data_IF_897641723910
#
_entry.id   IF_897641723910
#
_cell.length_a   1.000
_cell.length_b   1.000
_cell.length_c   1.000
_cell.angle_alpha   90.00
_cell.angle_beta   90.00
_cell.angle_gamma   90.00
#
_symmetry.space_group_name_H-M   'P 1'
#
loop_
_entity.id
_entity.type
_entity.pdbx_description
1 polymer ?
#
# COMPACT_ATOMS: atom_id res chain seq x y z
N UNK A 1 -5.92 11.23 -35.20
CA UNK A 1 -6.08 11.43 -33.68
C UNK A 1 -6.53 10.51 -32.98
N UNK A 2 -6.58 9.69 -32.30
CA UNK A 2 -6.64 8.62 -30.86
C UNK A 2 -7.20 9.10 -30.16
N UNK A 3 -8.96 9.08 -30.08
CA UNK A 3 -9.01 9.61 -28.66
C UNK A 3 -9.77 8.40 -27.77
N UNK A 4 -9.35 8.41 -26.64
CA UNK A 4 -10.28 7.48 -25.81
C UNK A 4 -11.71 7.65 -25.13
N UNK A 5 -12.55 6.94 -25.24
CA UNK A 5 -13.73 7.31 -24.80
C UNK A 5 -13.64 6.24 -23.72
N UNK A 6 -14.55 6.91 -22.37
CA UNK A 6 -15.07 6.08 -21.36
C UNK A 6 -16.00 5.77 -21.40
N UNK A 7 -16.54 4.99 -21.06
CA UNK A 7 -18.49 4.17 -20.57
C UNK A 7 -18.18 3.91 -19.42
N UNK A 8 -19.07 4.25 -18.46
CA UNK A 8 -19.62 4.14 -17.45
C UNK A 8 -21.31 3.23 -16.91
N UNK A 9 -21.62 2.03 -17.01
CA UNK A 9 -22.49 1.36 -17.03
C UNK A 9 -22.56 1.50 -14.96
N UNK A 10 -23.84 2.67 -14.49
CA UNK A 10 -24.53 2.25 -13.16
C UNK A 10 -25.27 1.72 -13.10
N UNK A 11 -25.46 0.09 -12.38
CA UNK A 11 -26.68 -0.44 -12.29
C UNK A 11 -26.75 -0.94 -11.01
N UNK A 12 -28.00 -1.33 -10.38
CA UNK A 12 -27.96 -1.93 -9.12
C UNK A 12 -29.05 -2.86 -8.94
N UNK A 13 -29.36 -3.79 -8.23
CA UNK A 13 -30.05 -5.04 -8.24
C UNK A 13 -31.41 -4.85 -7.06
N UNK A 14 -30.69 -3.88 -6.35
CA UNK A 14 -31.71 -3.01 -4.98
C UNK A 14 -32.17 -1.67 -5.45
N UNK A 15 -33.17 -1.62 -5.21
CA UNK A 15 -34.36 -0.36 -5.52
C UNK A 15 -34.00 0.79 -4.64
N UNK A 16 -33.40 0.39 -3.53
CA UNK A 16 -32.85 1.54 -2.44
C UNK A 16 -31.44 1.92 -2.54
N UNK A 17 -30.67 1.36 -3.48
CA UNK A 17 -29.45 2.15 -3.64
C UNK A 17 -29.25 2.41 -4.31
N UNK A 18 -29.47 3.77 -5.14
CA UNK A 18 -28.36 3.87 -6.16
C UNK A 18 -26.66 4.08 -6.14
N UNK A 19 -26.07 3.69 -7.04
CA UNK A 19 -24.84 3.38 -7.37
C UNK A 19 -24.41 4.69 -7.61
N UNK A 20 -23.56 5.01 -7.15
CA UNK A 20 -22.74 6.44 -7.82
C UNK A 20 -21.01 6.10 -7.66
N UNK A 21 -20.89 7.17 -9.07
CA UNK A 21 -19.30 7.16 -9.18
C UNK A 21 -18.47 7.96 -8.64
N UNK A 22 -17.59 8.37 -7.74
CA UNK A 22 -17.17 9.36 -7.14
C UNK A 22 -15.90 9.83 -8.05
N UNK A 23 -14.73 8.64 -8.53
CA UNK A 23 -14.02 9.48 -9.42
C UNK A 23 -14.04 8.57 -10.63
N UNK A 24 -13.36 8.62 -11.70
CA UNK A 24 -13.25 8.35 -12.95
C UNK A 24 -11.93 8.99 -13.53
N UNK A 25 -10.82 7.80 -13.51
CA UNK A 25 -9.12 8.54 -14.45
C UNK A 25 -9.10 7.80 -15.55
N UNK A 26 -8.45 8.14 -16.17
CA UNK A 26 -7.40 7.70 -17.46
C UNK A 26 -6.01 8.00 -16.99
N UNK A 27 -5.04 7.08 -16.88
CA UNK A 27 -3.60 7.62 -17.25
C UNK A 27 -3.21 7.08 -18.12
N UNK A 28 -2.47 8.30 -19.21
CA UNK A 28 -2.48 8.07 -20.83
C UNK A 28 -0.87 8.86 -20.61
N UNK A 29 0.41 7.83 -21.28
CA UNK A 29 1.53 8.08 -21.56
C UNK A 29 1.43 9.06 -22.51
N UNK A 30 1.80 10.40 -22.90
CA UNK A 30 2.06 11.27 -24.03
C UNK A 30 3.23 10.55 -25.19
N UNK A 31 2.66 10.12 -26.13
CA UNK A 31 3.71 10.03 -27.38
C UNK A 31 5.07 10.97 -27.04
N UNK A 32 5.36 12.35 -27.04
CA UNK A 32 6.25 13.45 -26.67
C UNK A 32 5.96 13.83 -25.18
N UNK A 33 6.45 13.10 -24.62
CA UNK A 33 6.61 13.36 -23.11
C UNK A 33 7.57 13.52 -22.87
N UNK A 34 7.98 15.07 -22.32
CA UNK A 34 9.66 15.87 -22.20
C UNK A 34 9.38 15.55 -20.46
N UNK A 35 10.62 15.17 -19.53
CA UNK A 35 10.58 15.20 -18.08
C UNK A 35 10.89 16.73 -17.90
N UNK A 36 9.98 16.93 -17.53
CA UNK A 36 9.87 18.68 -16.46
C UNK A 36 10.91 18.72 -15.31
N UNK A 37 11.86 19.25 -15.13
CA UNK A 37 12.77 18.94 -13.45
C UNK A 37 11.81 20.23 -12.20
N UNK A 38 11.07 20.83 -12.81
CA UNK A 38 10.31 21.98 -12.27
C UNK A 38 11.37 22.72 -10.86
N UNK A 39 11.13 23.81 -10.29
CA UNK A 39 11.86 24.35 -9.33
C UNK A 39 11.96 23.07 -8.04
N UNK A 40 13.18 23.22 -7.41
CA UNK A 40 13.95 22.86 -6.60
C UNK A 40 13.03 23.32 -5.56
N UNK A 41 12.55 22.47 -4.47
CA UNK A 41 11.81 22.35 -2.88
C UNK A 41 12.49 21.44 -2.04
N UNK A 42 12.72 22.56 -0.67
CA UNK A 42 12.89 21.60 0.58
C UNK A 42 12.00 21.14 1.65
N UNK A 43 11.34 20.02 1.43
CA UNK A 43 10.04 19.64 2.22
C UNK A 43 10.00 17.95 2.20
N UNK A 44 9.81 17.91 3.66
CA UNK A 44 9.71 16.17 4.39
C UNK A 44 8.66 15.86 4.70
N UNK A 45 8.00 15.17 3.89
CA UNK A 45 6.51 14.30 4.98
C UNK A 45 6.83 13.59 5.69
N UNK A 46 5.92 12.98 6.47
CA UNK A 46 5.98 11.95 7.23
C UNK A 46 5.14 10.91 5.94
N UNK A 47 6.10 9.43 6.36
CA UNK A 47 5.35 8.42 5.78
C UNK A 47 5.53 7.23 6.37
N UNK A 48 4.61 5.79 7.36
CA UNK A 48 4.42 4.76 7.70
C UNK A 48 5.57 4.17 7.00
N UNK A 49 6.40 3.50 7.98
CA UNK A 49 7.33 2.65 7.32
C UNK A 49 6.93 1.12 7.38
N UNK A 50 7.29 0.93 6.70
CA UNK A 50 6.76 -0.61 6.36
C UNK A 50 7.80 -1.53 5.05
N UNK A 51 8.66 -2.56 5.78
CA UNK A 51 9.43 -3.11 4.74
C UNK A 51 8.28 -4.63 4.30
N UNK A 52 9.01 -5.67 3.29
CA UNK A 52 8.60 -6.99 2.88
C UNK A 52 8.76 -7.82 3.93
N UNK A 53 10.07 -7.84 4.84
CA UNK A 53 10.49 -8.77 5.62
C UNK A 53 9.63 -8.79 6.94
N UNK A 54 8.65 -7.66 7.10
CA UNK A 54 8.46 -7.50 8.14
C UNK A 54 6.60 -8.15 7.98
N UNK A 55 6.23 -8.59 6.55
CA UNK A 55 4.91 -9.09 5.83
C UNK A 55 5.17 -10.53 5.50
N UNK A 56 4.08 -11.33 5.21
CA UNK A 56 3.95 -12.63 4.97
C UNK A 56 4.30 -12.55 3.32
N UNK A 57 5.27 -13.05 3.13
CA UNK A 57 5.66 -13.70 1.47
C UNK A 57 4.58 -14.52 0.79
N UNK A 58 3.26 -14.95 1.47
CA UNK A 58 2.17 -15.63 0.36
C UNK A 58 1.49 -14.70 -0.46
N UNK A 59 1.35 -13.22 0.07
CA UNK A 59 0.97 -12.22 -0.72
C UNK A 59 2.03 -12.27 -2.11
N UNK A 60 2.99 -13.13 -2.33
CA UNK A 60 4.26 -12.97 -3.34
C UNK A 60 5.03 -11.88 -3.88
N UNK A 61 5.75 -11.34 -4.89
CA UNK A 61 6.75 -10.54 -4.82
C UNK A 61 5.77 -8.87 -5.07
N UNK A 62 4.55 -9.29 -5.45
CA UNK A 62 4.23 -7.94 -5.52
C UNK A 62 3.51 -6.91 -4.26
N UNK A 63 4.03 -7.09 -2.95
CA UNK A 63 3.61 -6.77 -1.86
C UNK A 63 4.67 -5.11 -2.02
N UNK A 64 5.06 -4.90 -2.70
CA UNK A 64 5.89 -3.80 -2.51
C UNK A 64 4.57 -2.55 -2.59
N UNK A 65 3.79 -2.78 -3.73
CA UNK A 65 2.67 -1.61 -4.10
C UNK A 65 1.32 -1.50 -2.43
N UNK A 66 1.32 -2.48 -2.15
CA UNK A 66 0.12 -2.81 -0.94
C UNK A 66 0.91 -1.88 0.39
N UNK A 67 2.28 -2.15 0.76
CA UNK A 67 2.98 -1.62 1.79
C UNK A 67 2.73 -0.08 1.51
N UNK A 68 3.19 0.55 0.15
CA UNK A 68 3.54 1.67 -0.09
C UNK A 68 1.87 2.45 0.09
N UNK A 69 1.04 2.16 -0.41
CA UNK A 69 -0.63 2.23 -0.54
C UNK A 69 -1.17 2.30 0.93
N UNK A 70 -0.86 1.23 1.95
CA UNK A 70 -1.04 1.63 3.13
C UNK A 70 -0.31 2.45 4.11
N UNK A 71 0.95 2.69 3.73
CA UNK A 71 1.72 4.06 4.39
C UNK A 71 1.19 5.21 3.65
N UNK A 72 0.44 5.32 2.41
CA UNK A 72 0.03 6.46 2.12
C UNK A 72 -1.41 6.78 2.66
N UNK A 73 -2.18 5.86 2.76
CA UNK A 73 -3.34 6.00 3.64
C UNK A 73 -3.33 6.21 4.66
N UNK A 74 -2.76 5.38 6.01
CA UNK A 74 -2.16 5.65 7.34
C UNK A 74 -1.80 6.85 7.64
N UNK A 75 -0.98 7.52 6.77
CA UNK A 75 -0.55 9.17 6.88
C UNK A 75 -1.46 10.38 7.10
N UNK A 76 -2.76 9.84 6.56
CA UNK A 76 -4.01 10.45 6.63
C UNK A 76 -4.96 9.67 7.61
N UNK A 77 -4.24 9.10 8.38
CA UNK A 77 -5.17 8.18 9.72
C UNK A 77 -6.15 7.14 9.67
N UNK A 78 -5.96 6.31 8.01
CA UNK A 78 -6.50 5.42 7.96
C UNK A 78 -5.82 4.17 8.96
N UNK A 79 -5.96 3.59 9.48
CA UNK A 79 -5.10 2.13 10.35
C UNK A 79 -5.69 1.49 9.56
N UNK A 80 -5.12 1.16 8.36
CA UNK A 80 -5.31 -0.15 7.39
C UNK A 80 -3.79 -1.02 7.24
N UNK A 81 -4.17 -2.14 7.46
CA UNK A 81 -2.96 -3.22 7.05
C UNK A 81 -2.52 -3.42 5.70
N UNK A 82 -1.13 -3.69 5.37
CA UNK A 82 -0.56 -3.81 4.05
C UNK A 82 -1.65 -5.22 3.23
N UNK A 83 -1.73 -6.15 4.24
CA UNK A 83 -2.30 -6.99 4.08
C UNK A 83 -3.93 -6.66 3.51
N UNK A 84 -4.68 -5.90 4.67
CA UNK A 84 -5.75 -5.53 4.54
C UNK A 84 -5.82 -4.70 2.27
N UNK A 85 -4.92 -4.20 2.24
CA UNK A 85 -4.82 -3.63 0.93
C UNK A 85 -4.83 -4.19 0.02
N UNK A 86 -3.80 -5.44 0.33
CA UNK A 86 -3.00 -6.46 -0.65
C UNK A 86 -4.16 -7.26 -1.20
N UNK A 87 -5.02 -7.47 -0.07
CA UNK A 87 -6.71 -8.54 -0.49
C UNK A 87 -7.70 -7.77 -1.11
N UNK A 88 -7.79 -6.26 -0.76
CA UNK A 88 -8.48 -5.28 -1.62
C UNK A 88 -8.32 -5.28 -2.75
N UNK A 89 -7.05 -5.16 -3.08
CA UNK A 89 -6.86 -4.84 -4.78
C UNK A 89 -6.14 -6.41 -5.13
N UNK A 90 -5.81 -7.67 -4.56
CA UNK A 90 -5.60 -8.30 -5.48
C UNK A 90 -6.63 -8.89 -6.71
N UNK A 91 -5.76 -8.77 -7.46
CA UNK A 91 -6.51 -9.26 -9.36
C UNK A 91 -6.98 -11.18 -8.55
N UNK A 92 -8.39 -11.20 -8.92
CA UNK A 92 -8.64 -12.50 -8.88
C UNK A 92 -8.32 -13.58 -9.87
N UNK A 93 -7.78 -13.20 -11.23
CA UNK A 93 -7.34 -13.52 -11.97
C UNK A 93 -6.14 -13.78 -12.59
N UNK A 94 -5.42 -13.32 -11.56
CA UNK A 94 -4.07 -13.72 -11.23
C UNK A 94 -3.24 -13.85 -10.29
N UNK A 95 -4.31 -13.52 -9.06
CA UNK A 95 -3.73 -13.61 -7.93
C UNK A 95 -2.34 -12.18 -7.66
N UNK A 96 -2.04 -11.48 -8.79
CA UNK A 96 -1.13 -10.41 -8.72
C UNK A 96 -1.74 -9.19 -7.42
N UNK A 97 -0.80 -8.33 -6.84
CA UNK A 97 -1.23 -7.17 -6.00
C UNK A 97 -0.57 -6.08 -6.78
N UNK A 98 -0.03 -5.89 -7.85
CA UNK A 98 1.25 -5.08 -8.31
C UNK A 98 0.24 -4.13 -9.44
N UNK A 99 -1.24 -4.46 -9.83
CA UNK A 99 -1.61 -3.66 -10.39
C UNK A 99 -2.19 -2.56 -9.67
N UNK A 100 -1.46 -0.87 -10.55
CA UNK A 100 -1.82 0.18 -10.20
C UNK A 100 -3.41 1.13 -10.49
N UNK A 101 -3.98 -0.23 -10.97
CA UNK A 101 -5.29 0.97 -11.17
C UNK A 101 -6.11 -0.17 -10.04
N UNK A 102 -5.87 -1.13 -9.44
CA UNK A 102 -6.66 -1.76 -8.10
C UNK A 102 -5.95 -1.01 -7.18
N UNK A 103 -5.02 -0.99 -7.27
CA UNK A 103 -4.39 0.10 -6.04
C UNK A 103 -5.05 1.08 -5.94
N UNK A 104 -5.37 2.12 -6.79
CA UNK A 104 -6.16 3.32 -7.00
C UNK A 104 -7.50 3.08 -6.56
N UNK A 105 -8.86 1.81 -6.76
CA UNK A 105 -9.85 1.41 -6.78
C UNK A 105 -9.58 1.17 -4.77
N UNK A 106 -8.74 0.44 -4.81
CA UNK A 106 -8.45 0.10 -3.20
C UNK A 106 -8.30 0.93 -2.25
N UNK A 107 -7.84 2.29 -2.76
CA UNK A 107 -7.87 3.58 -1.85
C UNK A 107 -8.92 4.23 -2.02
N UNK A 108 -10.08 4.34 -3.19
CA UNK A 108 -10.94 4.32 -3.24
C UNK A 108 -12.47 3.99 -3.05
N UNK A 109 -12.10 2.71 -2.23
CA UNK A 109 -12.87 1.82 -1.47
C UNK A 109 -12.68 2.06 0.12
N UNK A 110 -11.79 2.60 0.27
CA UNK A 110 -11.43 3.03 1.71
C UNK A 110 -11.80 4.96 1.80
N UNK A 111 -12.37 5.34 0.97
CA UNK A 111 -12.85 6.90 0.32
C UNK A 111 -11.92 7.88 0.39
N UNK A 112 -10.74 7.64 -0.22
CA UNK A 112 -9.23 8.43 -0.24
C UNK A 112 -9.72 9.01 -2.12
N UNK A 113 -9.92 9.77 -2.72
CA UNK A 113 -9.36 9.96 -4.05
C UNK A 113 -7.84 9.69 -4.57
N UNK A 114 -7.86 8.65 -5.52
CA UNK A 114 -6.48 8.26 -5.63
C UNK A 114 -6.91 7.63 -7.10
N UNK A 115 -5.93 8.41 -8.11
CA UNK A 115 -5.52 7.69 -9.41
C UNK A 115 -4.19 7.54 -9.50
N UNK A 116 -3.84 6.83 -10.35
CA UNK A 116 -2.57 6.59 -11.36
C UNK A 116 -2.23 7.36 -12.16
N UNK A 117 -1.11 8.29 -12.57
CA UNK A 117 -1.20 9.13 -13.12
C UNK A 117 0.67 9.26 -13.86
N UNK A 118 0.79 9.46 -14.98
CA UNK A 118 2.39 9.54 -15.74
C UNK A 118 2.80 11.40 -14.95
N UNK A 119 3.92 10.93 -14.27
CA UNK A 119 4.08 12.28 -13.69
C UNK A 119 5.92 12.45 -13.95
N UNK A 120 6.41 13.76 -14.21
CA UNK A 120 7.38 14.35 -14.10
C UNK A 120 7.90 14.80 -13.03
N UNK A 121 9.25 15.49 -12.96
CA UNK A 121 9.95 15.73 -11.63
C UNK A 121 9.00 16.81 -10.64
N UNK A 122 8.69 17.87 -11.80
CA UNK A 122 8.05 18.89 -11.62
C UNK A 122 6.64 18.39 -10.87
N UNK A 123 5.98 17.49 -11.73
CA UNK A 123 4.59 16.93 -11.32
C UNK A 123 4.60 16.49 -9.44
N UNK A 124 5.87 15.78 -9.34
CA UNK A 124 5.86 15.49 -8.17
C UNK A 124 6.51 15.88 -6.93
N UNK A 125 7.11 17.32 -7.36
CA UNK A 125 7.62 18.33 -6.37
C UNK A 125 6.20 19.11 -6.32
N UNK A 126 5.46 19.45 -6.77
CA UNK A 126 4.15 19.68 -6.79
C UNK A 126 3.38 19.51 -5.93
N UNK A 127 2.77 17.75 -5.92
CA UNK A 127 2.62 16.98 -5.33
C UNK A 127 2.82 16.80 -3.65
N UNK A 128 4.07 17.15 -3.59
CA UNK A 128 5.25 17.29 -2.16
C UNK A 128 4.92 18.48 -1.71
N UNK A 129 4.45 19.64 -2.55
CA UNK A 129 4.50 21.44 -2.18
C UNK A 129 2.96 20.99 -1.77
N UNK A 130 1.81 20.24 -2.32
CA UNK A 130 0.73 19.96 -1.61
C UNK A 130 0.62 19.82 -0.46
N UNK A 131 1.68 18.58 -0.06
CA UNK A 131 1.25 18.10 0.96
C UNK A 131 0.97 16.22 1.03
N UNK A 132 0.94 15.85 -0.48
CA UNK A 132 0.83 14.47 -0.67
C UNK A 132 1.71 13.61 -1.20
N UNK A 133 1.96 13.09 -0.21
CA UNK A 133 2.83 11.84 -0.90
C UNK A 133 2.63 11.06 -2.15
N UNK A 134 3.39 10.63 -2.68
CA UNK A 134 2.85 9.51 -4.26
C UNK A 134 3.53 7.82 -4.12
N UNK A 135 2.88 7.28 -4.62
CA UNK A 135 3.76 6.26 -4.92
C UNK A 135 4.38 6.28 -6.50
N UNK A 136 5.90 5.65 -6.21
CA UNK A 136 6.55 6.11 -7.69
C UNK A 136 7.28 4.71 -7.86
N UNK A 137 7.27 4.32 -9.26
CA UNK A 137 7.65 3.29 -9.72
C UNK A 137 8.98 3.64 -10.19
N UNK A 138 10.09 2.46 -9.39
CA UNK A 138 11.30 2.60 -10.10
C UNK A 138 11.58 1.75 -10.60
N UNK A 139 12.86 1.60 -11.46
CA UNK A 139 13.16 0.34 -12.40
C UNK A 139 14.11 0.76 -12.68
N UNK A 140 15.45 -0.69 -11.74
CA UNK A 140 16.57 -0.77 -11.65
C UNK A 140 17.08 -1.90 -12.38
N UNK A 141 18.18 -1.80 -13.05
CA UNK A 141 18.83 -2.78 -14.13
C UNK A 141 19.82 -3.45 -12.85
N UNK A 142 19.38 -4.84 -12.38
CA UNK A 142 20.44 -5.35 -11.56
C UNK A 142 21.29 -6.32 -12.77
N UNK A 143 22.92 -6.06 -12.14
CA UNK A 143 23.45 -6.96 -12.80
C UNK A 143 22.99 -8.52 -12.88
N UNK A 144 23.85 -8.89 -14.40
CA UNK A 144 23.02 -10.67 -14.33
C UNK A 144 21.70 -10.29 -14.44
N UNK A 145 20.75 -9.37 -14.50
CA UNK A 145 19.43 -10.13 -14.68
C UNK A 145 18.81 -9.33 -16.20
N UNK A 146 18.24 -9.88 -16.91
CA UNK A 146 18.06 -9.66 -18.37
C UNK A 146 17.00 -8.57 -18.50
N UNK A 147 16.19 -8.44 -17.42
CA UNK A 147 14.81 -7.54 -17.51
C UNK A 147 15.06 -6.80 -15.92
N UNK A 148 14.80 -5.63 -16.01
CA UNK A 148 15.10 -4.38 -14.89
C UNK A 148 14.01 -5.05 -14.22
N UNK A 149 14.51 -4.56 -12.47
CA UNK A 149 13.36 -5.00 -11.34
C UNK A 149 12.76 -3.93 -11.04
N UNK A 150 11.20 -3.43 -11.70
CA UNK A 150 10.61 -2.50 -10.92
C UNK A 150 10.09 -2.50 -9.56
N UNK A 151 10.21 -1.76 -8.82
CA UNK A 151 9.85 -1.56 -7.17
C UNK A 151 8.81 -0.19 -7.04
N UNK A 152 7.48 -0.09 -6.33
CA UNK A 152 6.91 0.68 -5.93
C UNK A 152 7.34 1.29 -4.92
N UNK A 153 8.00 2.38 -4.77
CA UNK A 153 8.17 2.97 -3.36
C UNK A 153 7.32 4.10 -2.67
N UNK A 154 7.62 4.79 -1.71
CA UNK A 154 6.77 6.02 -0.99
C UNK A 154 7.66 7.33 -1.20
N UNK A 155 6.99 8.30 -2.55
CA UNK A 155 7.89 9.20 -2.18
C UNK A 155 7.48 10.44 -1.42
N UNK A 156 8.05 11.20 -0.22
CA UNK A 156 7.84 11.49 0.58
C UNK A 156 8.53 12.78 0.84
N UNK A 157 9.21 13.17 0.13
CA UNK A 157 10.07 14.39 0.15
C UNK A 157 11.22 14.77 -0.94
N UNK A 158 11.46 16.01 -0.52
CA UNK A 158 13.04 16.62 -1.42
C UNK A 158 13.52 17.31 -0.93
N UNK A 159 14.59 17.40 -1.06
CA UNK A 159 15.98 17.94 -0.05
C UNK A 159 17.07 18.46 -0.64
N UNK A 160 17.73 19.72 -0.43
CA UNK A 160 18.77 20.11 -0.56
C UNK A 160 20.14 19.92 0.01
N UNK A 161 21.28 19.63 -0.33
CA UNK A 161 22.44 19.57 0.96
C UNK A 161 23.67 20.52 0.05
N UNK A 162 23.39 21.67 1.29
CA UNK A 162 24.47 22.86 0.76
C UNK A 162 26.02 22.64 0.82
N UNK A 163 25.98 21.35 1.39
CA UNK A 163 27.76 21.03 1.48
C UNK A 163 28.07 20.49 0.21
N UNK A 164 27.35 19.96 -0.54
CA UNK A 164 27.71 19.14 -2.05
C UNK A 164 27.26 19.67 -2.80
N UNK A 165 26.38 20.55 -2.57
CA UNK A 165 25.41 21.51 -3.71
C UNK A 165 24.09 20.54 -4.55
N UNK A 166 23.64 19.84 -3.76
CA UNK A 166 23.03 18.54 -4.65
C UNK A 166 21.63 18.02 -3.69
N UNK A 167 20.78 18.18 -4.83
CA UNK A 167 19.19 18.03 -5.09
C UNK A 167 19.26 16.49 -4.58
N UNK A 168 18.21 16.07 -3.56
CA UNK A 168 17.94 14.43 -3.14
C UNK A 168 16.44 14.51 -3.17
N UNK A 169 15.97 13.10 -3.53
CA UNK A 169 14.60 12.49 -3.00
C UNK A 169 14.86 11.50 -1.92
N UNK A 170 13.58 11.87 -0.88
CA UNK A 170 13.36 11.47 -0.10
C UNK A 170 12.27 9.95 -0.08
N UNK A 171 12.78 9.09 -0.24
CA UNK A 171 11.85 7.65 -0.64
C UNK A 171 11.79 6.96 0.92
N UNK A 172 10.49 6.03 0.67
CA UNK A 172 10.43 4.66 1.37
C UNK A 172 10.49 3.81 0.54
N UNK A 173 11.16 3.05 0.92
CA UNK A 173 12.36 1.67 -0.12
C UNK A 173 11.27 0.29 0.80
N UNK A 174 10.32 -0.07 0.67
CA UNK A 174 9.79 -1.21 1.19
C UNK A 174 10.90 -2.57 0.88
N UNK A 175 11.67 -2.57 -0.31
CA UNK A 175 12.69 -3.51 -0.33
C UNK A 175 13.50 -3.54 0.69
N UNK A 176 13.65 -2.87 1.78
CA UNK A 176 14.58 -2.63 2.74
C UNK A 176 14.52 -3.91 3.69
N UNK A 177 15.59 -4.43 4.61
CA UNK A 177 15.70 -5.38 5.14
C UNK A 177 14.81 -5.06 6.55
N UNK A 178 14.61 -4.22 7.12
CA UNK A 178 13.85 -3.33 8.18
C UNK A 178 13.18 -2.55 7.98
N UNK A 179 12.31 -2.17 8.69
CA UNK A 179 11.31 -0.90 8.74
C UNK A 179 12.61 0.24 9.11
N UNK A 180 13.18 -0.20 9.85
CA UNK A 180 14.31 1.32 10.39
C UNK A 180 15.13 1.67 9.21
N UNK A 181 15.28 0.65 7.87
CA UNK A 181 16.50 1.05 6.71
C UNK A 181 15.21 1.38 5.74
N UNK A 182 14.01 1.25 5.80
CA UNK A 182 12.93 1.60 4.75
C UNK A 182 13.14 3.03 4.53
N UNK A 183 13.38 4.17 5.06
CA UNK A 183 14.00 5.54 4.73
C UNK A 183 15.19 5.90 3.75
N UNK A 184 15.13 5.63 3.04
CA UNK A 184 16.55 5.98 2.22
C UNK A 184 16.16 7.40 1.30
N UNK A 185 17.91 7.68 0.51
CA UNK A 185 17.67 9.58 0.07
C UNK A 185 18.21 8.61 -1.06
N UNK A 186 18.17 8.96 -1.87
CA UNK A 186 18.61 9.04 -3.74
C UNK A 186 18.71 10.74 -4.28
N UNK A 187 19.78 10.97 -5.30
CA UNK A 187 20.15 11.86 -5.42
C UNK A 187 19.18 12.04 -6.38
N UNK A 188 18.55 13.50 -6.64
CA UNK A 188 17.48 14.00 -8.02
C UNK A 188 18.07 13.45 -9.64
N UNK A 189 19.08 13.40 -9.71
CA UNK A 189 19.64 12.38 -11.41
C UNK A 189 19.76 11.00 -10.99
N UNK A 190 19.97 10.35 -10.47
CA UNK A 190 19.23 8.93 -10.17
C UNK A 190 18.21 8.57 -10.08
N UNK A 191 17.32 9.13 -9.31
CA UNK A 191 16.02 9.00 -9.33
C UNK A 191 15.17 9.53 -10.97
N UNK A 192 15.71 10.10 -11.78
CA UNK A 192 15.55 10.94 -12.40
C UNK A 192 15.76 9.33 -13.62
N UNK A 193 16.75 8.80 -13.74
CA UNK A 193 17.56 7.72 -14.12
C UNK A 193 16.42 7.15 -13.80
N UNK A 194 16.05 5.94 -12.91
CA UNK A 194 15.09 5.45 -12.53
C UNK A 194 13.44 5.68 -12.51
N UNK A 195 13.42 6.83 -12.52
CA UNK A 195 11.81 6.74 -12.47
C UNK A 195 10.80 6.62 -13.68
N UNK A 196 9.91 5.78 -13.62
CA UNK A 196 9.62 5.06 -14.53
C UNK A 196 8.45 5.97 -15.77
N UNK A 197 8.02 7.35 -14.45
CA UNK A 197 7.03 8.38 -15.04
C UNK A 197 5.93 7.91 -14.43
N UNK A 198 5.98 6.54 -14.06
CA UNK A 198 4.43 6.16 -13.44
C UNK A 198 4.36 6.43 -12.11
N UNK A 199 3.19 7.06 -11.55
CA UNK A 199 2.52 7.30 -10.24
C UNK A 199 1.26 7.25 -9.76
N UNK A 200 1.33 7.00 -8.67
CA UNK A 200 -0.44 6.78 -8.11
C UNK A 200 -0.41 7.72 -6.82
N UNK A 201 -1.07 8.96 -7.46
CA UNK A 201 -1.51 9.96 -6.12
C UNK A 201 -2.77 9.99 -6.05
N UNK A 202 -2.42 10.23 -4.20
CA UNK A 202 -3.56 10.22 -3.08
C UNK A 202 -3.85 11.34 -2.56
N UNK A 203 -4.90 11.92 -2.22
CA UNK A 203 -5.86 12.79 -1.56
C UNK A 203 -6.28 12.65 -0.79
N UNK A 204 -5.74 13.39 0.76
CA UNK A 204 -7.10 13.23 1.94
C UNK A 204 -8.54 13.17 1.59
N UNK A 205 -8.87 12.19 2.54
CA UNK A 205 -10.12 12.18 2.45
C UNK A 205 -11.35 12.64 2.70
N UNK A 206 -12.12 13.27 1.66
CA UNK A 206 -13.04 14.40 1.82
C UNK A 206 -14.06 13.85 3.31
N UNK A 207 -14.49 15.46 4.05
CA UNK A 207 -14.97 14.47 5.56
C UNK A 207 -16.63 14.21 5.39
N UNK A 208 -16.77 14.31 3.78
CA UNK A 208 -18.73 13.64 3.96
C UNK A 208 -18.46 12.61 3.43
N UNK A 209 -17.32 11.84 3.00
CA UNK A 209 -17.40 10.44 2.12
C UNK A 209 -17.04 9.41 3.35
N UNK A 210 -18.38 8.40 3.28
CA UNK A 210 -17.75 7.44 4.14
C UNK A 210 -17.55 6.46 3.31
N UNK A 211 -16.48 5.39 4.10
CA UNK A 211 -15.62 4.41 3.23
C UNK A 211 -16.70 3.45 3.23
N UNK A 212 -16.30 2.66 2.06
CA UNK A 212 -17.08 1.96 1.36
C UNK A 212 -16.11 0.55 1.62
N UNK A 213 -15.41 0.03 2.55
CA UNK A 213 -14.68 -1.40 2.70
C UNK A 213 -15.27 -2.18 3.33
N UNK A 214 -14.67 -3.28 3.12
CA UNK A 214 -15.34 -4.32 4.30
C UNK A 214 -15.00 -3.74 5.91
N UNK A 215 -16.79 -4.53 6.37
CA UNK A 215 -16.77 -4.37 7.22
C UNK A 215 -15.70 -4.78 9.01
N UNK A 216 -14.62 -4.18 9.30
CA UNK A 216 -13.88 -4.74 10.73
C UNK A 216 -15.41 -5.39 11.62
N UNK A 217 -15.12 -6.39 11.95
CA UNK A 217 -15.62 -7.26 13.10
C UNK A 217 -14.55 -7.53 13.90
N UNK A 218 -15.14 -7.08 15.28
CA UNK A 218 -14.29 -7.17 16.37
C UNK A 218 -14.53 -8.65 16.69
N UNK A 219 -13.55 -9.20 16.89
CA UNK A 219 -13.66 -10.67 17.37
C UNK A 219 -12.24 -10.86 18.34
N UNK A 220 -12.47 -11.55 19.01
CA UNK A 220 -11.02 -12.26 19.99
C UNK A 220 -10.47 -13.76 19.71
N UNK A 221 -8.91 -13.74 20.41
CA UNK A 221 -9.02 -15.50 19.80
C UNK A 221 -9.15 -16.34 21.00
N UNK A 222 -9.51 -16.79 21.44
CA UNK A 222 -9.48 -17.79 22.86
C UNK A 222 -8.68 -18.84 22.46
N UNK A 223 -7.21 -19.36 23.46
CA UNK A 223 -6.85 -20.24 23.51
C UNK A 223 -7.37 -21.14 24.61
N UNK A 224 -7.58 -22.43 23.62
CA UNK A 224 -7.48 -23.60 24.48
C UNK A 224 -5.99 -24.77 24.58
N UNK A 225 -6.21 -24.83 25.85
CA UNK A 225 -5.11 -25.43 26.59
C UNK A 225 -5.35 -27.48 26.44
N UNK A 226 -6.38 -27.32 26.30
CA UNK A 226 -7.01 -29.13 25.61
C UNK A 226 -6.69 -29.06 23.96
N UNK A 227 -6.52 -27.90 23.24
CA UNK A 227 -6.21 -28.32 22.20
C UNK A 227 -4.52 -27.53 21.68
N UNK A 228 -3.95 -27.34 22.38
CA UNK A 228 -3.18 -26.66 22.13
C UNK A 228 -2.98 -25.60 20.93
N UNK A 229 -4.21 -24.73 21.12
CA UNK A 229 -4.63 -23.74 19.86
C UNK A 229 -5.72 -22.60 19.91
N UNK A 230 -5.92 -21.82 19.08
CA UNK A 230 -6.55 -20.98 18.96
C UNK A 230 -7.74 -20.88 18.23
N UNK A 231 -8.78 -20.39 18.77
CA UNK A 231 -9.98 -20.51 18.26
C UNK A 231 -10.51 -19.24 17.98
N UNK A 232 -11.04 -18.76 17.16
CA UNK A 232 -12.12 -17.08 16.98
C UNK A 232 -13.39 -17.38 17.49
N UNK A 233 -12.92 -15.89 18.28
CA UNK A 233 -14.46 -15.79 18.83
C UNK A 233 -14.94 -14.71 18.89
N UNK A 234 -16.31 -15.10 18.32
CA UNK A 234 -17.47 -13.48 17.93
C UNK A 234 -18.29 -13.66 18.74
N UNK A 235 -18.39 -12.00 19.27
CA UNK A 235 -19.52 -12.22 20.43
C UNK A 235 -19.38 -12.93 22.16
N UNK A 236 -18.00 -13.87 22.42
CA UNK A 236 -17.94 -14.66 23.09
C UNK A 236 -18.22 -15.91 22.72
N UNK A 237 -18.58 -16.75 21.23
CA UNK A 237 -18.87 -18.04 20.88
C UNK A 237 -17.87 -18.18 19.90
N UNK A 238 -17.59 -19.26 20.29
CA UNK A 238 -16.22 -19.88 19.47
C UNK A 238 -17.13 -19.93 17.77
N UNK A 239 -15.88 -19.78 16.63
CA UNK A 239 -16.34 -19.88 15.51
C UNK A 239 -16.05 -20.73 14.82
N UNK A 240 -16.85 -21.99 14.23
CA UNK A 240 -15.94 -23.19 13.19
C UNK A 240 -15.58 -22.46 11.78
N UNK A 241 -14.72 -21.80 11.52
CA UNK A 241 -14.26 -21.23 10.02
C UNK A 241 -14.21 -22.18 9.01
N UNK A 242 -14.66 -21.95 7.83
CA UNK A 242 -14.85 -22.78 6.71
C UNK A 242 -13.31 -23.02 6.08
N UNK A 243 -13.13 -24.45 5.48
CA UNK A 243 -11.84 -24.94 5.44
C UNK A 243 -10.82 -24.26 4.56
N UNK A 244 -11.15 -23.37 3.58
CA UNK A 244 -10.74 -22.40 3.05
C UNK A 244 -10.26 -21.01 3.61
N UNK A 245 -10.68 -21.03 4.68
CA UNK A 245 -10.36 -19.71 5.54
C UNK A 245 -8.44 -19.63 5.93
N UNK A 246 -7.96 -18.20 5.48
CA UNK A 246 -6.76 -18.66 6.51
C UNK A 246 -6.46 -17.44 7.34
N UNK A 247 -6.24 -17.57 8.26
CA UNK A 247 -6.03 -16.78 9.34
C UNK A 247 -4.30 -16.11 9.40
N UNK A 248 -4.94 -14.91 9.65
CA UNK A 248 -3.65 -13.75 9.46
C UNK A 248 -3.40 -12.97 11.25
N UNK A 249 -2.58 -13.42 12.33
CA UNK A 249 -2.14 -12.63 13.28
C UNK A 249 -1.09 -11.73 13.31
N UNK A 250 -1.43 -10.37 13.85
CA UNK A 250 -0.52 -9.31 14.18
C UNK A 250 -0.17 -9.58 15.42
N UNK A 251 1.24 -9.56 15.69
CA UNK A 251 1.90 -9.81 17.36
C UNK A 251 2.68 -8.69 17.24
N UNK A 252 2.02 -7.76 18.15
CA UNK A 252 2.68 -6.43 19.44
C UNK A 252 4.42 -7.19 20.16
N UNK A 253 5.20 -6.15 19.40
CA UNK A 253 6.24 -6.80 20.59
C UNK A 253 5.74 -6.00 22.09
N UNK A 254 6.57 -6.46 22.71
CA UNK A 254 5.75 -7.24 24.26
C UNK A 254 6.16 -5.80 25.29
N UNK A 255 6.19 -4.60 24.98
CA UNK A 255 6.18 -3.45 26.12
C UNK A 255 5.02 -3.24 26.25
N UNK A 256 3.89 -3.59 26.51
CA UNK A 256 2.73 -3.16 27.14
C UNK A 256 1.98 -1.73 27.05
N UNK A 257 2.63 -0.95 26.28
CA UNK A 257 2.30 0.24 25.16
C UNK A 257 1.61 0.01 24.01
N UNK A 258 -0.05 0.42 24.15
CA UNK A 258 -0.80 0.45 22.63
C UNK A 258 -0.39 1.34 22.15
N UNK A 259 0.62 1.62 21.76
CA UNK A 259 0.53 2.17 20.40
C UNK A 259 0.22 1.51 19.20
N UNK A 260 -1.34 1.99 19.26
CA UNK A 260 -1.87 1.65 18.07
C UNK A 260 -1.33 2.04 16.84
N UNK A 261 0.10 2.06 15.99
CA UNK A 261 0.56 1.87 14.88
C UNK A 261 0.54 1.15 14.00
N UNK A 262 0.70 0.45 13.21
CA UNK A 262 0.58 -0.53 12.10
C UNK A 262 2.16 -0.88 11.81
N UNK A 263 3.16 0.21 11.97
CA UNK A 263 4.21 0.18 11.94
C UNK A 263 5.09 -0.57 12.33
N UNK A 264 4.67 -1.29 14.04
CA UNK A 264 5.04 -2.41 14.49
C UNK A 264 4.50 -3.28 14.67
N UNK A 265 4.00 -3.53 13.96
CA UNK A 265 3.25 -5.49 14.03
C UNK A 265 3.61 -5.92 12.86
N UNK A 266 4.01 -7.36 13.33
CA UNK A 266 4.81 -8.76 12.49
C UNK A 266 3.81 -9.38 12.01
N UNK A 267 3.23 -9.47 11.49
CA UNK A 267 2.00 -10.38 10.88
C UNK A 267 2.88 -12.49 10.65
N UNK A 268 2.30 -13.10 11.29
CA UNK A 268 2.51 -14.30 10.93
C UNK A 268 1.32 -15.00 10.49
N UNK A 269 1.53 -15.49 9.54
CA UNK A 269 0.24 -16.85 8.85
C UNK A 269 0.30 -18.18 10.03
N UNK A 270 -1.24 -17.74 10.87
CA UNK A 270 -1.52 -18.93 11.92
C UNK A 270 -1.57 -20.66 10.72
N UNK A 271 -1.39 -21.46 11.46
CA UNK A 271 -1.38 -22.90 10.45
C UNK A 271 -3.03 -23.53 11.24
N UNK A 272 -3.47 -23.70 10.42
CA UNK A 272 -4.80 -24.58 10.87
C UNK A 272 -5.13 -26.17 11.73
N UNK A 273 -5.68 -25.88 12.29
CA UNK A 273 -5.67 -27.43 13.00
C UNK A 273 -6.34 -28.42 12.54
N UNK A 274 -6.34 -29.19 13.14
CA UNK A 274 -7.51 -30.43 12.28
C UNK A 274 -8.71 -30.47 13.52
N UNK A 275 -9.04 -29.71 14.44
CA UNK A 275 -10.03 -29.28 15.18
C UNK A 275 -10.50 -27.95 14.85
N UNK A 276 -9.89 -27.64 14.07
CA UNK A 276 -10.57 -26.27 13.35
C UNK A 276 -9.79 -24.75 13.82
N UNK A 277 -9.42 -25.19 14.83
CA UNK A 277 -8.22 -23.68 15.47
C UNK A 277 -7.35 -23.43 14.45
N UNK A 278 -6.43 -22.94 15.12
CA UNK A 278 -5.51 -21.69 14.87
C UNK A 278 -4.39 -21.88 15.35
N UNK A 279 -2.51 -22.45 15.06
CA UNK A 279 -1.30 -21.94 16.16
C UNK A 279 -0.94 -21.26 15.35
N UNK A 280 0.21 -20.82 15.87
CA UNK A 280 1.12 -19.92 15.40
C UNK A 280 2.51 -20.66 14.79
N UNK A 281 3.38 -21.19 13.99
CA UNK A 281 4.34 -21.77 13.27
C UNK A 281 5.96 -21.59 14.57
N UNK A 282 6.12 -22.89 14.79
CA UNK A 282 7.28 -22.81 15.69
C UNK A 282 7.88 -21.61 14.80
N UNK A 283 9.28 -21.14 15.87
CA UNK A 283 9.87 -20.08 15.55
C UNK A 283 10.97 -21.14 14.74
N UNK A 284 11.51 -20.74 13.56
CA UNK A 284 12.59 -21.71 12.70
C UNK A 284 13.57 -20.80 12.96
#
# INVERSE_FOLDING_TARGET
GTGVQLQVNLSTKNDKVTPALRLLAAAVRPLAWDKQSGHPINRRLYLPEYCLSAHDPSFGRDMDLPLVMAALMNRWGEDILPEEVAHIMADKATGSTGNAAFAAAAAGCCGYPCWQAWMDLKDLREQIHDGCSVAVRIERRIRGQRDPVGVWMGLRGFGHDDAVLADFVLLNDPTADSDGAVNCTMAVTDFARYFTGRAIALRPKPRDIEADRPRRVPCSFEYSTEDDCWYLSLRGQRQLLPAEFSGWAACSPHDGVAHATTAHRTFRRMERTRTGGFRFPPEQ
#
